data_IF_701718260148
#
_entry.id   IF_701718260148
#
_cell.length_a   1.000
_cell.length_b   1.000
_cell.length_c   1.000
_cell.angle_alpha   90.00
_cell.angle_beta   90.00
_cell.angle_gamma   90.00
#
_symmetry.space_group_name_H-M   'P 1'
#
loop_
_entity.id
_entity.type
_entity.pdbx_description
1 polymer ?
#
# COMPACT_ATOMS: atom_id res chain seq x y z
N UNK A 1 -17.60 3.85 11.70
CA UNK A 1 -18.22 2.51 12.38
C UNK A 1 -19.40 3.03 13.50
N UNK A 2 -19.34 3.32 14.87
CA UNK A 2 -20.66 3.11 15.59
C UNK A 2 -21.77 3.58 15.41
N UNK A 3 -21.42 5.44 15.05
CA UNK A 3 -21.88 6.25 14.40
C UNK A 3 -23.28 5.91 13.13
N UNK A 4 -22.45 5.16 12.03
CA UNK A 4 -22.69 4.46 11.03
C UNK A 4 -23.84 3.16 11.13
N UNK A 5 -23.69 2.32 12.73
CA UNK A 5 -23.73 1.64 12.94
C UNK A 5 -25.47 2.01 13.58
N UNK A 6 -25.42 3.07 14.04
CA UNK A 6 -26.48 3.27 14.69
C UNK A 6 -27.51 4.15 14.09
N UNK A 7 -26.86 4.64 12.86
CA UNK A 7 -27.85 5.48 11.71
C UNK A 7 -28.32 3.83 10.32
N UNK A 8 -27.66 3.31 10.64
CA UNK A 8 -28.54 2.10 10.02
C UNK A 8 -29.37 1.78 10.30
N UNK A 9 -29.74 1.08 12.16
CA UNK A 9 -30.44 0.84 12.50
C UNK A 9 -32.33 1.67 12.72
N UNK A 10 -31.93 2.91 12.78
CA UNK A 10 -32.23 4.28 12.52
C UNK A 10 -33.12 4.08 10.36
N UNK A 11 -32.48 3.25 9.80
CA UNK A 11 -33.31 2.95 8.31
C UNK A 11 -32.29 3.99 7.65
N UNK A 12 -30.97 3.97 7.91
CA UNK A 12 -30.42 5.01 7.29
C UNK A 12 -29.25 3.79 5.69
N UNK A 13 -29.50 4.16 4.76
CA UNK A 13 -29.10 3.34 3.55
C UNK A 13 -27.82 3.50 3.04
N UNK A 14 -26.48 4.70 3.66
CA UNK A 14 -25.48 4.35 3.41
C UNK A 14 -24.54 2.87 3.64
N UNK A 15 -23.83 2.83 3.18
CA UNK A 15 -22.71 1.64 3.02
C UNK A 15 -21.39 1.95 2.58
N UNK A 16 -20.91 0.84 3.70
CA UNK A 16 -19.00 1.40 3.40
C UNK A 16 -19.00 0.33 2.47
N UNK A 17 -17.95 0.43 1.24
CA UNK A 17 -17.53 -0.59 0.76
C UNK A 17 -16.02 -0.73 0.90
N UNK A 18 -15.37 -1.71 1.62
CA UNK A 18 -14.08 -2.16 1.56
C UNK A 18 -13.04 -2.55 0.24
N UNK A 19 -14.29 -3.05 -0.19
CA UNK A 19 -13.84 -3.53 -2.30
C UNK A 19 -13.44 -2.27 -2.60
N UNK A 20 -14.41 -1.33 -2.90
CA UNK A 20 -13.90 -0.50 -3.75
C UNK A 20 -12.50 0.24 -3.07
N UNK A 21 -12.12 0.34 -1.61
CA UNK A 21 -11.15 0.94 -0.65
C UNK A 21 -9.65 -0.09 -1.42
N UNK A 22 -10.19 -1.11 -1.65
CA UNK A 22 -8.71 -2.60 -1.38
C UNK A 22 -8.29 -2.20 -2.97
N UNK A 23 -9.18 -2.12 -4.46
CA UNK A 23 -9.17 -2.31 -5.78
C UNK A 23 -8.37 -0.60 -5.98
N UNK A 24 -8.85 0.44 -4.84
CA UNK A 24 -8.37 2.10 -5.27
C UNK A 24 -7.09 2.26 -4.84
N UNK A 25 -6.86 1.79 -3.67
CA UNK A 25 -5.41 1.46 -3.44
C UNK A 25 -4.17 0.50 -4.15
N UNK A 26 -4.82 -0.49 -4.32
CA UNK A 26 -3.89 -1.39 -5.30
C UNK A 26 -4.05 -0.68 -6.76
N UNK A 27 -4.66 0.11 -7.23
CA UNK A 27 -4.79 1.27 -8.73
C UNK A 27 -3.53 2.17 -8.43
N UNK A 28 -3.69 2.40 -7.11
CA UNK A 28 -2.40 3.84 -6.90
C UNK A 28 -0.91 3.37 -7.18
N UNK A 29 -0.84 2.10 -6.45
CA UNK A 29 0.58 0.96 -6.57
C UNK A 29 0.68 0.85 -7.95
N UNK A 30 0.32 0.24 -8.38
CA UNK A 30 -0.26 -0.40 -9.48
C UNK A 30 0.05 0.87 -10.46
N UNK A 31 -0.30 1.98 -10.47
CA UNK A 31 0.12 3.08 -11.39
C UNK A 31 1.36 3.94 -11.27
N UNK A 32 1.46 3.55 -10.02
CA UNK A 32 2.94 4.39 -9.60
C UNK A 32 3.94 3.27 -10.30
N UNK A 33 3.98 2.02 -9.92
CA UNK A 33 5.09 1.61 -10.80
C UNK A 33 5.21 0.93 -12.34
N UNK A 34 4.02 1.31 -13.01
CA UNK A 34 4.00 1.15 -14.15
C UNK A 34 4.35 2.61 -14.68
N UNK A 35 4.63 4.04 -14.22
CA UNK A 35 5.32 5.31 -14.43
C UNK A 35 6.70 4.73 -13.73
N UNK A 36 7.14 4.14 -12.75
CA UNK A 36 8.61 4.11 -12.37
C UNK A 36 8.59 3.35 -10.90
N UNK A 37 9.12 4.09 -9.90
CA UNK A 37 9.15 3.02 -8.45
C UNK A 37 8.56 3.53 -7.80
N UNK A 38 8.19 2.71 -6.89
CA UNK A 38 6.63 2.56 -5.03
C UNK A 38 7.94 3.13 -4.21
N UNK A 39 7.35 3.44 -3.18
CA UNK A 39 7.87 3.38 -1.91
C UNK A 39 6.80 3.33 -0.89
N UNK A 40 7.19 2.26 0.50
CA UNK A 40 5.71 2.85 2.22
C UNK A 40 6.86 3.02 2.85
N UNK A 41 6.62 4.34 3.21
CA UNK A 41 7.04 4.71 4.68
C UNK A 41 5.70 4.22 5.72
N UNK A 42 6.02 3.56 6.44
CA UNK A 42 5.25 3.14 7.53
C UNK A 42 5.20 3.59 8.98
N UNK A 43 4.49 3.98 9.79
CA UNK A 43 4.84 4.56 11.07
C UNK A 43 4.02 3.69 11.99
N UNK A 44 4.33 2.97 12.63
CA UNK A 44 4.07 1.79 13.88
C UNK A 44 3.63 0.62 12.85
N UNK A 45 2.46 -0.13 12.56
CA UNK A 45 1.81 -1.51 12.51
C UNK A 45 0.70 -1.36 12.38
N UNK A 46 -0.25 -3.00 12.99
CA UNK A 46 -1.31 -2.83 12.82
C UNK A 46 -2.07 -3.21 11.58
N UNK A 47 -3.36 -2.69 11.81
CA UNK A 47 -4.34 -2.68 10.10
C UNK A 47 -3.70 -1.96 9.21
N UNK A 48 -3.20 -0.39 9.20
CA UNK A 48 -2.28 0.23 8.46
C UNK A 48 -1.37 -0.24 7.81
N UNK A 49 -0.71 -1.16 8.46
CA UNK A 49 0.98 -1.32 7.62
C UNK A 49 0.08 -2.96 6.91
N UNK A 50 -0.51 -3.61 7.32
CA UNK A 50 -1.04 -4.38 6.35
C UNK A 50 -1.65 -3.87 4.94
N UNK A 51 -2.89 -3.21 5.63
CA UNK A 51 -3.72 -2.45 4.43
C UNK A 51 -2.84 -1.99 3.33
N UNK A 52 -1.30 -1.03 3.33
CA UNK A 52 -0.91 -0.70 2.06
C UNK A 52 -0.04 -1.98 1.94
N UNK A 53 0.54 -2.77 2.57
CA UNK A 53 1.07 -4.13 2.07
C UNK A 53 0.56 -4.55 0.99
N UNK A 54 -0.38 -5.11 1.42
CA UNK A 54 -1.74 -5.97 0.49
C UNK A 54 -1.97 -5.63 -0.76
N UNK A 55 -1.53 -4.40 -1.16
CA UNK A 55 -1.99 -4.52 -2.98
C UNK A 55 -1.08 -4.83 -3.68
N UNK A 56 0.39 -5.08 -3.35
CA UNK A 56 1.20 -6.01 -3.56
C UNK A 56 0.37 -7.52 -4.11
N UNK A 57 0.22 -8.19 -2.94
CA UNK A 57 -0.23 -9.61 -3.62
C UNK A 57 -2.02 -9.31 -4.39
N UNK A 58 -2.81 -8.32 -3.91
CA UNK A 58 -3.80 -7.64 -4.45
C UNK A 58 -3.61 -7.91 -6.28
N UNK A 59 -2.56 -7.31 -6.50
CA UNK A 59 -2.24 -7.10 -7.96
C UNK A 59 -1.75 -8.44 -8.32
N UNK A 60 -0.37 -8.93 -8.05
CA UNK A 60 0.66 -10.27 -8.62
C UNK A 60 -0.71 -11.55 -8.21
N UNK A 61 -0.80 -11.93 -7.00
CA UNK A 61 -1.71 -13.41 -6.45
C UNK A 61 -3.09 -13.20 -6.96
N UNK A 62 -3.72 -12.02 -6.86
CA UNK A 62 -4.83 -11.51 -6.77
C UNK A 62 -5.69 -11.48 -8.72
N UNK A 63 -5.05 -10.79 -8.70
CA UNK A 63 -4.94 -9.85 -10.15
C UNK A 63 -4.31 -10.62 -11.34
N UNK A 64 -3.22 -11.29 -10.57
CA UNK A 64 -2.32 -11.69 -11.54
C UNK A 64 -1.69 -10.84 -12.70
N UNK A 65 -1.58 -9.85 -12.41
CA UNK A 65 -0.80 -8.94 -13.05
C UNK A 65 0.35 -8.31 -12.66
N UNK A 66 1.90 -8.71 -13.67
CA UNK A 66 3.09 -8.94 -13.23
C UNK A 66 3.47 -7.49 -13.26
N UNK A 67 3.90 -7.41 -11.36
CA UNK A 67 4.19 -6.60 -10.90
C UNK A 67 5.54 -7.10 -9.83
N UNK A 68 6.68 -6.29 -9.34
CA UNK A 68 7.49 -6.75 -8.28
C UNK A 68 7.09 -5.70 -6.91
N UNK A 69 7.07 -5.96 -5.83
CA UNK A 69 6.77 -5.08 -5.22
C UNK A 69 6.88 -3.90 -4.97
N UNK A 70 7.54 -3.09 -3.58
CA UNK A 70 7.37 -2.41 -2.98
C UNK A 70 8.78 -2.02 -3.59
N UNK A 71 9.62 -0.64 -4.33
CA UNK A 71 10.73 -0.39 -4.07
C UNK A 71 11.70 -0.49 -3.31
N UNK A 72 11.35 0.95 -2.25
CA UNK A 72 11.51 1.30 -0.98
C UNK A 72 10.43 0.39 0.28
N UNK A 73 11.53 0.41 1.28
CA UNK A 73 10.36 0.05 2.31
C UNK A 73 11.20 1.21 4.01
N UNK A 74 10.67 1.79 4.46
CA UNK A 74 11.07 2.15 5.65
C UNK A 74 9.78 2.21 6.43
N UNK A 75 9.90 1.27 7.97
CA UNK A 75 9.00 1.35 8.72
C UNK A 75 10.13 2.09 10.40
N UNK A 76 9.29 2.62 11.02
CA UNK A 76 9.14 3.26 11.87
C UNK A 76 8.32 2.54 12.76
N UNK A 77 8.33 1.67 13.96
CA UNK A 77 7.73 1.14 14.86
C UNK A 77 8.49 0.66 16.59
N UNK A 78 7.93 0.62 17.46
CA UNK A 78 7.98 -0.32 19.00
C UNK A 78 7.75 -1.13 18.96
N UNK A 79 7.20 -2.38 17.89
CA UNK A 79 6.85 -3.35 18.17
C UNK A 79 7.94 -4.46 17.85
N UNK A 80 7.97 -5.33 18.49
CA UNK A 80 9.16 -6.00 17.96
C UNK A 80 9.46 -7.56 17.33
N UNK A 81 10.41 -7.71 16.52
CA UNK A 81 9.37 -9.34 15.95
C UNK A 81 9.67 -10.26 16.50
N UNK A 82 10.15 -10.56 18.05
CA UNK A 82 10.08 -11.92 18.75
C UNK A 82 8.92 -12.44 19.07
N UNK A 83 7.62 -11.41 18.77
CA UNK A 83 6.40 -11.46 19.77
C UNK A 83 5.66 -12.58 18.53
N UNK A 84 6.51 -12.50 17.02
CA UNK A 84 5.46 -12.88 15.89
C UNK A 84 4.61 -12.44 15.64
N UNK A 85 4.26 -10.88 15.85
CA UNK A 85 3.03 -10.31 15.18
C UNK A 85 3.47 -9.43 14.23
N UNK A 86 2.56 -8.88 13.24
CA UNK A 86 2.62 -8.16 11.98
C UNK A 86 2.87 -7.02 12.37
N UNK A 87 3.26 -6.64 13.48
CA UNK A 87 3.52 -4.97 13.54
C UNK A 87 5.17 -4.87 13.91
N UNK A 88 5.98 -6.15 14.32
CA UNK A 88 6.97 -6.23 14.45
C UNK A 88 7.18 -7.04 13.38
N UNK A 89 6.84 -7.65 12.20
CA UNK A 89 7.64 -8.03 10.94
C UNK A 89 7.97 -7.64 10.35
N UNK A 90 9.42 -8.16 10.14
CA UNK A 90 10.77 -7.73 9.23
C UNK A 90 10.38 -7.67 8.13
N UNK A 91 11.30 -6.59 7.34
CA UNK A 91 11.11 -6.63 5.69
C UNK A 91 11.59 -8.03 4.92
N UNK A 92 12.11 -8.50 5.47
CA UNK A 92 12.65 -10.07 5.21
C UNK A 92 11.13 -11.05 5.27
N UNK A 93 10.42 -10.61 6.69
CA UNK A 93 9.36 -11.57 6.44
C UNK A 93 8.18 -11.07 5.16
N UNK A 94 8.23 -9.63 5.00
CA UNK A 94 7.28 -8.73 4.35
C UNK A 94 7.64 -9.52 2.48
N UNK A 95 9.06 -9.83 1.87
CA UNK A 95 9.12 -10.25 0.92
C UNK A 95 8.60 -11.75 0.48
N UNK A 96 8.61 -12.26 1.53
CA UNK A 96 8.23 -13.59 1.39
C UNK A 96 6.83 -13.85 0.82
N UNK A 97 6.25 -12.78 0.67
CA UNK A 97 4.63 -12.61 0.62
C UNK A 97 4.87 -11.54 -0.92
N UNK A 98 6.05 -11.35 -1.12
CA UNK A 98 5.68 -10.15 -2.89
C UNK A 98 5.76 -8.88 -2.31
N UNK A 99 5.61 -8.57 -0.65
CA UNK A 99 5.09 -7.21 -0.79
C UNK A 99 5.84 -5.79 -0.67
N UNK A 100 7.44 -6.51 -1.02
CA UNK A 100 9.11 -5.69 -1.09
C UNK A 100 9.45 -6.62 -2.29
N UNK A 101 10.15 -5.77 -3.32
CA UNK A 101 11.15 -6.08 -4.40
C UNK A 101 11.75 -6.79 -3.35
N UNK A 102 12.01 -8.27 -4.13
CA UNK A 102 13.23 -9.46 -3.63
C UNK A 102 14.68 -8.51 -3.77
N UNK A 103 15.11 -7.61 -5.11
CA UNK A 103 16.07 -7.06 -5.07
C UNK A 103 16.59 -5.96 -4.72
N UNK A 104 15.75 -5.62 -4.14
CA UNK A 104 15.42 -3.61 -2.94
C UNK A 104 15.78 -4.51 -1.51
N UNK A 105 16.38 -5.10 -0.93
CA UNK A 105 16.19 -5.92 0.39
C UNK A 105 17.18 -4.88 1.11
N UNK A 106 18.63 -4.44 -0.02
CA UNK A 106 19.25 -3.58 0.97
C UNK A 106 18.67 -2.43 1.24
N UNK A 107 18.05 -2.15 0.41
CA UNK A 107 17.19 -0.35 0.84
C UNK A 107 15.98 -0.80 1.80
N UNK A 108 15.88 -1.51 2.43
CA UNK A 108 14.40 -1.52 3.31
C UNK A 108 15.15 -1.29 4.79
N UNK A 109 14.75 -0.37 5.51
CA UNK A 109 15.35 0.23 6.89
C UNK A 109 13.73 0.20 7.87
N UNK A 110 14.10 -0.34 8.91
CA UNK A 110 13.11 -0.86 10.24
C UNK A 110 13.89 0.14 11.23
N UNK A 111 13.13 0.74 11.55
CA UNK A 111 13.65 1.62 13.15
C UNK A 111 12.66 1.60 14.01
N UNK A 112 13.61 1.21 15.38
CA UNK A 112 12.49 0.73 16.14
C UNK A 112 13.01 2.21 17.43
N UNK A 113 11.62 2.71 16.93
CA UNK A 113 11.58 4.14 17.52
C UNK A 113 10.11 4.54 17.87
N UNK A 114 9.66 5.62 18.45
CA UNK A 114 8.67 6.28 18.85
C UNK A 114 8.71 6.84 17.21
N UNK A 115 7.21 7.09 16.83
CA UNK A 115 6.90 7.79 15.90
C UNK A 115 6.86 9.35 15.61
N UNK A 116 6.53 9.67 17.25
CA UNK A 116 6.39 11.01 17.37
C UNK A 116 7.71 11.41 17.77
N UNK A 117 8.88 10.82 17.73
CA UNK A 117 10.42 11.11 17.34
C UNK A 117 10.75 11.34 16.32
N UNK A 118 10.27 9.94 15.24
CA UNK A 118 11.44 9.85 14.32
C UNK A 118 10.47 11.10 13.26
N UNK A 119 9.25 10.98 13.53
CA UNK A 119 8.31 12.09 12.11
C UNK A 119 9.15 12.91 12.08
N UNK A 120 9.05 14.07 13.13
CA UNK A 120 10.04 15.38 13.04
C UNK A 120 10.79 15.31 12.57
N UNK A 121 11.55 14.28 12.61
CA UNK A 121 12.95 14.48 12.47
C UNK A 121 13.52 13.94 11.16
N UNK A 122 12.64 12.98 10.57
CA UNK A 122 12.41 13.04 8.73
C UNK A 122 11.89 13.90 8.08
N UNK A 123 10.83 14.89 8.80
CA UNK A 123 9.95 15.83 8.20
C UNK A 123 11.42 16.93 7.69
N UNK A 124 11.87 17.18 8.82
CA UNK A 124 12.68 18.31 8.93
C UNK A 124 13.86 18.38 7.92
N UNK A 125 14.01 17.21 8.08
CA UNK A 125 15.32 16.74 7.27
C UNK A 125 15.02 16.80 5.56
N UNK A 126 13.67 16.23 5.17
CA UNK A 126 13.09 16.42 4.03
C UNK A 126 12.72 17.92 3.39
N UNK A 127 12.38 18.42 4.09
CA UNK A 127 11.85 19.92 3.87
C UNK A 127 13.03 20.86 3.81
N UNK A 128 14.06 20.55 4.76
CA UNK A 128 15.14 21.61 4.79
C UNK A 128 16.19 20.82 3.50
N UNK A 129 16.51 19.88 3.26
CA UNK A 129 17.09 18.96 1.72
C UNK A 129 16.40 19.38 0.32
N UNK A 130 15.04 19.45 0.45
CA UNK A 130 14.34 19.08 -0.61
C UNK A 130 12.99 20.65 -1.21
N UNK A 131 13.38 21.30 -2.16
CA UNK A 131 12.09 22.06 -2.36
C UNK A 131 11.02 21.29 -2.32
N UNK A 132 10.23 22.23 -2.92
CA UNK A 132 8.78 22.15 -2.75
C UNK A 132 8.28 21.31 -3.92
N UNK A 133 7.51 20.11 -4.14
CA UNK A 133 7.09 19.70 -5.45
C UNK A 133 5.80 19.63 -5.80
N UNK A 134 6.00 19.54 -7.08
CA UNK A 134 3.69 19.84 -7.47
C UNK A 134 3.49 18.62 -6.84
N UNK A 135 2.19 19.04 -6.47
CA UNK A 135 1.36 17.74 -5.75
C UNK A 135 0.35 17.14 -7.38
N UNK A 136 0.61 15.37 -7.03
CA UNK A 136 0.27 14.74 -8.15
C UNK A 136 -1.29 14.71 -7.87
N UNK A 137 -1.82 15.26 -7.01
CA UNK A 137 -3.56 14.72 -7.36
C UNK A 137 -4.46 13.65 -7.46
N UNK A 138 -3.79 12.81 -6.38
CA UNK A 138 -3.90 11.04 -6.61
C UNK A 138 -5.25 11.14 -6.53
N UNK A 139 -6.11 11.80 -5.69
CA UNK A 139 -7.21 11.20 -5.51
C UNK A 139 -8.18 11.74 -6.40
N UNK A 140 -7.95 12.95 -7.03
CA UNK A 140 -8.55 14.01 -8.13
C UNK A 140 -8.81 12.91 -9.58
N UNK A 141 -7.41 11.83 -9.44
CA UNK A 141 -7.24 11.05 -10.85
C UNK A 141 -7.42 9.50 -10.43
N UNK A 142 -8.34 9.26 -9.16
CA UNK A 142 -8.48 7.71 -8.55
C UNK A 142 -9.22 6.81 -9.75
N UNK A 143 -10.82 7.69 -10.06
CA UNK A 143 -11.48 6.82 -11.21
C UNK A 143 -10.64 6.38 -11.98
N UNK A 144 -9.74 7.60 -12.98
CA UNK A 144 -8.52 6.85 -13.93
C UNK A 144 -8.04 6.09 -13.72
N UNK A 145 -7.27 5.73 -12.48
CA UNK A 145 -6.30 4.76 -11.82
C UNK A 145 -6.83 3.69 -11.92
N UNK A 146 -8.37 3.23 -11.12
CA UNK A 146 -9.07 2.33 -10.71
C UNK A 146 -9.55 1.79 -12.14
N UNK A 147 -9.55 2.92 -12.93
CA UNK A 147 -10.26 2.19 -14.47
C UNK A 147 -8.69 1.69 -15.44
N UNK A 148 -7.82 1.88 -15.13
CA UNK A 148 -6.58 1.76 -15.68
C UNK A 148 -6.45 0.28 -15.22
N UNK A 149 -6.16 0.08 -13.82
CA UNK A 149 -6.01 -1.22 -13.45
C UNK A 149 -6.93 -2.41 -13.70
N UNK A 150 -8.58 -1.94 -13.82
CA UNK A 150 -9.44 -2.98 -14.40
C UNK A 150 -8.92 -3.35 -15.99
N UNK A 151 -8.79 -2.48 -16.63
CA UNK A 151 -8.31 -2.78 -18.07
C UNK A 151 -7.64 -3.52 -18.29
N UNK A 152 -6.38 -3.08 -17.08
CA UNK A 152 -4.88 -4.89 -17.45
C UNK A 152 -5.66 -5.75 -16.59
N UNK A 153 -6.35 -5.74 -15.91
CA UNK A 153 -7.27 -7.29 -15.32
C UNK A 153 -7.99 -8.08 -16.43
N UNK A 154 -8.59 -7.39 -17.00
CA UNK A 154 -9.69 -8.01 -18.11
C UNK A 154 -9.42 -8.16 -19.36
N UNK A 155 -7.93 -6.87 -19.97
CA UNK A 155 -7.37 -7.70 -21.02
C UNK A 155 -6.38 -9.00 -20.69
N UNK A 156 -5.60 -9.02 -19.13
CA UNK A 156 -5.23 -10.68 -18.95
C UNK A 156 -6.28 -11.64 -19.40
N UNK A 157 -7.32 -11.26 -18.30
CA UNK A 157 -8.30 -12.52 -18.36
C UNK A 157 -8.85 -13.05 -20.21
N UNK A 158 -8.78 -11.94 -20.71
CA UNK A 158 -9.07 -12.07 -22.45
C UNK A 158 -7.87 -13.09 -23.13
N UNK A 159 -6.83 -12.48 -22.48
CA UNK A 159 -5.48 -13.18 -23.14
C UNK A 159 -5.56 -14.73 -22.75
N UNK A 160 -6.21 -15.04 -21.31
CA UNK A 160 -5.89 -16.24 -21.08
C UNK A 160 -6.99 -17.13 -21.32
N UNK A 161 -8.35 -17.07 -21.82
CA UNK A 161 -9.56 -17.19 -22.28
C UNK A 161 -8.87 -17.73 -23.93
N UNK A 162 -8.59 -16.87 -24.52
CA UNK A 162 -7.55 -17.43 -25.96
C UNK A 162 -6.92 -18.46 -26.02
N UNK A 163 -6.17 -18.70 -24.88
CA UNK A 163 -4.80 -19.57 -24.88
C UNK A 163 -5.54 -20.93 -24.12
N UNK A 164 -6.69 -21.01 -23.44
CA UNK A 164 -7.53 -22.29 -23.44
C UNK A 164 -8.44 -23.37 -24.33
#
# INVERSE_FOLDING_TARGET
GMNLAALQLEGGALQIDPLRDVNQSAAIVWSAKQAGKSAVMILGGGSPKNFILQTEPQIQEVLGLEESGHDYFLQVTDARPDTGGLSGATPQEAMTWGKVDPEQLPDTVTCYLDTTVALPLLATYAVARKGKRTPRRLMDRLAELTQKLKDSYLEKLKREAHRA
#
